data_IF_834832127249
#
_entry.id   IF_834832127249
#
_cell.length_a   1.000
_cell.length_b   1.000
_cell.length_c   1.000
_cell.angle_alpha   90.00
_cell.angle_beta   90.00
_cell.angle_gamma   90.00
#
_symmetry.space_group_name_H-M   'P 1'
#
loop_
_entity.id
_entity.type
_entity.pdbx_description
1 polymer ?
#
# COMPACT_ATOMS: atom_id res chain seq x y z
N UNK A 1 20.28 -11.99 0.34
CA UNK A 1 19.04 -10.26 -0.63
C UNK A 1 18.96 -11.74 -1.66
N UNK A 2 17.72 -11.59 -2.37
CA UNK A 2 17.11 -11.89 -3.33
C UNK A 2 15.60 -11.44 -3.82
N UNK A 3 15.25 -11.74 -5.33
CA UNK A 3 14.36 -11.54 -6.07
C UNK A 3 14.14 -9.82 -5.58
N UNK A 4 14.58 -8.77 -5.65
CA UNK A 4 15.52 -7.38 -5.78
C UNK A 4 14.26 -6.56 -6.63
N UNK A 5 14.04 -5.30 -6.20
CA UNK A 5 13.27 -4.47 -7.04
C UNK A 5 11.97 -4.90 -7.00
N UNK A 6 11.78 -5.39 -5.91
CA UNK A 6 9.90 -5.90 -5.56
C UNK A 6 9.36 -4.12 -4.56
N UNK A 7 8.19 -4.93 -5.28
CA UNK A 7 7.30 -2.99 -4.99
C UNK A 7 6.58 -3.36 -3.44
N UNK A 8 5.43 -3.61 -3.44
CA UNK A 8 4.23 -3.79 -2.00
C UNK A 8 4.04 -5.42 -1.85
N UNK A 9 3.96 -5.58 -0.78
CA UNK A 9 3.89 -6.83 -0.19
C UNK A 9 2.42 -6.74 0.24
N UNK A 10 1.71 -8.55 0.39
CA UNK A 10 0.41 -8.90 1.30
C UNK A 10 1.30 -9.89 2.08
N UNK A 11 1.09 -9.74 3.49
CA UNK A 11 1.33 -11.29 4.08
C UNK A 11 -0.15 -11.33 4.76
N UNK A 12 -0.18 -12.67 4.76
CA UNK A 12 -1.92 -13.24 5.31
C UNK A 12 -1.25 -14.81 5.38
N UNK A 13 -2.20 -15.36 6.15
CA UNK A 13 -2.43 -17.05 6.74
C UNK A 13 -3.55 -17.94 5.22
N UNK A 14 -2.65 -18.31 4.98
CA UNK A 14 -3.47 -19.77 3.58
C UNK A 14 -4.39 -20.24 4.43
N UNK A 15 -5.46 -20.75 3.54
CA UNK A 15 -6.60 -22.02 3.83
C UNK A 15 -5.64 -23.21 4.80
N UNK A 16 -4.80 -23.76 4.14
CA UNK A 16 -3.72 -24.81 4.64
C UNK A 16 -2.98 -24.61 5.84
N UNK A 17 -3.80 -23.20 6.60
CA UNK A 17 -3.03 -22.89 8.08
C UNK A 17 -1.13 -22.81 7.70
N UNK A 18 -0.69 -22.60 6.85
CA UNK A 18 0.49 -21.82 6.56
C UNK A 18 0.53 -20.22 6.64
N UNK A 19 1.47 -19.85 6.69
CA UNK A 19 1.99 -18.11 6.15
C UNK A 19 2.78 -17.79 5.01
N UNK A 20 1.92 -16.91 4.47
CA UNK A 20 2.44 -16.66 2.87
C UNK A 20 2.77 -14.98 2.93
N UNK A 21 3.86 -14.92 2.14
CA UNK A 21 3.64 -13.20 1.77
C UNK A 21 4.02 -13.28 -0.08
N UNK A 22 3.15 -12.43 -0.19
CA UNK A 22 3.05 -12.10 -2.11
C UNK A 22 3.76 -11.07 -2.26
N UNK A 23 4.67 -10.77 -3.08
CA UNK A 23 5.95 -9.56 -3.29
C UNK A 23 5.09 -9.28 -4.67
N UNK A 24 5.34 -8.00 -5.16
CA UNK A 24 5.35 -7.72 -6.62
C UNK A 24 6.79 -6.63 -7.12
N UNK A 25 7.00 -7.08 -8.72
CA UNK A 25 8.12 -6.51 -9.23
C UNK A 25 7.91 -5.17 -9.94
N UNK A 26 8.96 -4.06 -9.59
CA UNK A 26 9.01 -3.24 -10.63
C UNK A 26 10.11 -3.14 -11.93
N UNK A 27 9.41 -2.56 -12.76
CA UNK A 27 10.49 -2.58 -13.91
C UNK A 27 10.62 -1.20 -14.48
N UNK A 28 10.85 0.15 -13.89
CA UNK A 28 10.80 1.20 -14.55
C UNK A 28 11.95 1.82 -14.43
N UNK A 29 13.31 0.85 -13.79
CA UNK A 29 14.81 1.03 -13.88
C UNK A 29 15.08 -0.04 -15.05
N UNK A 30 16.64 0.56 -15.33
CA UNK A 30 17.25 -0.34 -16.58
C UNK A 30 17.53 -1.61 -16.14
N UNK A 31 17.17 -2.87 -17.12
CA UNK A 31 17.21 -3.63 -16.81
C UNK A 31 16.72 -4.50 -15.94
N UNK A 32 16.07 -3.86 -15.70
CA UNK A 32 14.55 -4.25 -14.47
C UNK A 32 13.52 -4.87 -14.87
N UNK A 33 12.84 -6.15 -14.23
CA UNK A 33 11.70 -6.82 -14.96
C UNK A 33 10.38 -6.92 -13.69
N UNK A 34 9.72 -6.14 -14.04
CA UNK A 34 8.49 -5.74 -13.10
C UNK A 34 6.97 -6.47 -13.98
N UNK A 35 7.38 -8.03 -14.35
CA UNK A 35 6.56 -8.77 -14.83
C UNK A 35 6.02 -10.32 -13.78
N UNK A 36 6.32 -9.98 -12.54
CA UNK A 36 6.21 -11.33 -11.91
C UNK A 36 5.59 -10.88 -10.26
N UNK A 37 4.86 -11.57 -9.87
CA UNK A 37 4.62 -11.66 -8.79
C UNK A 37 5.36 -13.06 -7.76
N UNK A 38 5.82 -12.79 -6.72
CA UNK A 38 6.79 -13.55 -6.24
C UNK A 38 5.67 -14.10 -4.88
N UNK A 39 6.08 -15.44 -4.48
CA UNK A 39 5.09 -16.09 -4.06
C UNK A 39 5.89 -16.95 -3.02
N UNK A 40 6.18 -16.58 -1.75
CA UNK A 40 6.74 -16.91 -0.63
C UNK A 40 5.83 -17.46 0.39
N UNK A 41 6.18 -18.80 0.66
CA UNK A 41 6.40 -19.35 2.21
C UNK A 41 6.90 -19.01 3.30
N UNK A 42 6.51 -18.01 3.93
CA UNK A 42 7.02 -17.25 5.33
C UNK A 42 6.61 -18.50 6.82
N UNK A 43 6.22 -19.41 6.91
CA UNK A 43 6.03 -20.19 7.97
C UNK A 43 7.28 -20.61 9.14
N UNK A 44 8.07 -20.44 8.26
CA UNK A 44 9.25 -20.93 8.82
C UNK A 44 9.56 -19.17 8.32
N UNK A 45 9.79 -18.40 9.65
CA UNK A 45 10.17 -16.93 9.21
C UNK A 45 11.60 -16.87 9.05
N UNK A 46 12.58 -17.99 9.66
CA UNK A 46 14.30 -18.19 9.91
C UNK A 46 14.87 -18.56 8.43
N UNK A 47 13.56 -18.87 7.68
CA UNK A 47 14.00 -19.36 6.30
C UNK A 47 12.46 -19.24 5.69
N UNK A 48 12.56 -18.00 5.06
CA UNK A 48 11.48 -17.34 3.64
C UNK A 48 12.13 -18.37 2.65
N UNK A 49 11.18 -19.54 2.06
CA UNK A 49 11.57 -19.96 0.48
C UNK A 49 10.39 -19.09 -0.30
N UNK A 50 10.46 -19.39 -1.82
CA UNK A 50 9.49 -18.74 -3.06
C UNK A 50 9.39 -19.95 -3.24
N UNK A 51 8.19 -20.35 -3.21
CA UNK A 51 7.60 -21.26 -3.63
C UNK A 51 7.35 -20.97 -5.41
N UNK A 52 7.15 -20.15 -5.65
CA UNK A 52 6.57 -19.80 -6.89
C UNK A 52 6.60 -18.66 -7.53
N UNK A 53 6.30 -17.93 -8.89
CA UNK A 53 6.56 -16.98 -9.53
C UNK A 53 5.12 -16.97 -10.25
N UNK A 54 4.68 -15.86 -10.97
CA UNK A 54 3.45 -15.84 -11.54
C UNK A 54 3.48 -14.54 -12.53
N UNK A 55 3.90 -15.04 -13.77
CA UNK A 55 4.47 -13.94 -15.14
C UNK A 55 3.23 -13.43 -15.30
N UNK A 56 3.54 -12.14 -15.89
CA UNK A 56 2.21 -11.57 -16.49
C UNK A 56 3.20 -11.12 -17.53
N UNK A 57 1.89 -10.36 -18.64
CA UNK A 57 2.38 -9.17 -19.78
C UNK A 57 2.34 -7.65 -18.64
N UNK A 58 3.47 -7.75 -18.17
CA UNK A 58 3.55 -5.83 -16.98
C UNK A 58 4.78 -5.33 -17.18
N UNK A 59 5.12 -3.92 -16.78
CA UNK A 59 5.92 -3.66 -16.44
C UNK A 59 6.06 -3.44 -15.02
N UNK A 60 5.35 -3.61 -14.35
CA UNK A 60 5.34 -3.37 -12.77
C UNK A 60 4.29 -3.83 -12.78
N UNK A 61 4.26 -4.45 -11.06
CA UNK A 61 2.96 -5.15 -11.10
C UNK A 61 3.26 -4.07 -9.19
N UNK A 62 2.35 -3.16 -9.08
CA UNK A 62 2.69 -2.02 -8.18
C UNK A 62 2.35 -2.53 -6.07
N UNK A 63 1.13 -2.97 -6.91
CA UNK A 63 0.40 -3.47 -5.42
C UNK A 63 -0.52 -5.15 -6.11
N UNK A 64 -0.47 -5.52 -4.56
CA UNK A 64 -1.07 -6.86 -4.29
C UNK A 64 -1.93 -6.86 -3.11
N UNK A 65 -2.76 -7.20 -3.11
CA UNK A 65 -4.06 -7.88 -2.08
C UNK A 65 -4.43 -9.29 -1.95
N UNK A 66 -4.79 -9.26 -0.51
CA UNK A 66 -5.81 -11.01 -0.46
C UNK A 66 -6.60 -10.77 0.52
N UNK A 67 -7.59 -11.25 0.00
CA UNK A 67 -8.84 -11.13 0.42
C UNK A 67 -8.80 -11.78 2.15
N UNK A 68 -9.68 -11.56 3.07
CA UNK A 68 -9.65 -11.58 4.40
C UNK A 68 -9.81 -13.51 4.82
N UNK A 69 -10.38 -13.80 3.64
CA UNK A 69 -10.58 -15.63 3.75
C UNK A 69 -9.36 -16.09 3.88
N UNK A 70 -8.36 -15.61 2.79
CA UNK A 70 -6.92 -16.39 2.02
C UNK A 70 -7.76 -16.67 0.93
N UNK A 71 -8.71 -16.58 0.42
CA UNK A 71 -8.96 -17.58 -0.84
C UNK A 71 -8.75 -17.30 -2.26
N UNK A 72 -8.55 -15.42 -2.31
CA UNK A 72 -8.21 -14.92 -3.38
C UNK A 72 -7.54 -13.96 -3.11
N UNK A 73 -6.33 -13.59 -4.18
CA UNK A 73 -5.43 -12.32 -4.73
C UNK A 73 -5.91 -11.55 -6.00
N UNK A 74 -5.33 -10.29 -6.08
CA UNK A 74 -5.58 -9.41 -6.83
C UNK A 74 -4.46 -8.88 -6.74
N UNK A 75 -3.91 -8.40 -8.20
CA UNK A 75 -2.91 -7.48 -7.94
C UNK A 75 -2.73 -7.01 -9.54
N UNK A 76 -2.39 -5.57 -9.78
CA UNK A 76 -3.10 -4.74 -10.86
C UNK A 76 -1.63 -4.67 -11.93
N UNK A 77 -2.03 -5.00 -13.04
CA UNK A 77 -0.80 -4.44 -14.32
C UNK A 77 -0.05 -3.10 -14.35
N UNK A 78 0.89 -2.91 -14.71
CA UNK A 78 0.99 -1.80 -15.64
C UNK A 78 2.13 -1.67 -16.53
N UNK A 79 2.16 -1.19 -17.92
CA UNK A 79 2.72 -1.12 -18.85
C UNK A 79 2.58 -2.14 -19.82
N UNK A 80 2.08 -2.90 -19.69
CA UNK A 80 1.42 -4.20 -20.64
C UNK A 80 1.53 -3.81 -21.58
N UNK A 81 2.66 -4.90 -22.73
CA UNK A 81 2.79 -4.61 -24.16
C UNK A 81 1.74 -4.87 -25.39
N UNK A 82 0.67 -5.65 -24.36
CA UNK A 82 -0.63 -5.91 -25.05
C UNK A 82 -1.26 -4.56 -25.37
N UNK A 83 -0.99 -3.60 -24.10
CA UNK A 83 -2.07 -2.92 -23.52
C UNK A 83 -3.21 -2.92 -22.71
N UNK A 84 -3.17 -4.48 -22.50
CA UNK A 84 -4.12 -5.01 -20.97
C UNK A 84 -3.32 -4.87 -19.74
N UNK A 85 -3.84 -3.59 -19.21
CA UNK A 85 -2.92 -3.45 -18.14
C UNK A 85 -4.23 -4.10 -16.91
N UNK A 86 -4.97 -3.62 -16.79
CA UNK A 86 -6.38 -4.51 -15.91
C UNK A 86 -5.24 -5.10 -14.73
N UNK A 87 -6.24 -6.05 -13.89
CA UNK A 87 -6.23 -6.52 -12.93
C UNK A 87 -6.15 -8.31 -13.19
N UNK A 88 -5.00 -8.99 -12.72
CA UNK A 88 -5.43 -10.36 -12.45
C UNK A 88 -5.79 -10.92 -11.21
N UNK A 89 -6.83 -12.06 -10.95
CA UNK A 89 -6.94 -12.36 -10.07
C UNK A 89 -6.45 -14.15 -9.95
N UNK A 90 -6.01 -14.56 -8.57
CA UNK A 90 -5.93 -15.58 -8.16
C UNK A 90 -6.67 -16.50 -7.50
N UNK A 91 -7.02 -17.37 -7.38
CA UNK A 91 -7.44 -18.57 -6.82
C UNK A 91 -6.30 -19.04 -5.89
N UNK A 92 -6.60 -19.30 -4.52
CA UNK A 92 -5.44 -19.80 -3.20
C UNK A 92 -6.01 -20.75 -2.52
N UNK A 93 -6.74 -21.51 -3.83
CA UNK A 93 -6.80 -23.08 -3.01
C UNK A 93 -5.61 -23.70 -2.38
N UNK A 94 -4.80 -23.61 -3.47
CA UNK A 94 -2.85 -23.81 -3.13
C UNK A 94 -2.95 -22.34 -2.78
N UNK A 95 -2.28 -21.91 -1.90
CA UNK A 95 -1.29 -20.88 -1.80
C UNK A 95 0.12 -20.40 -2.12
N UNK A 96 0.39 -21.92 -1.78
CA UNK A 96 1.99 -21.60 -2.44
C UNK A 96 2.40 -21.89 -4.00
N UNK A 97 1.06 -22.12 -4.77
CA UNK A 97 0.65 -22.03 -6.10
C UNK A 97 -0.20 -21.86 -6.43
N UNK A 98 -0.33 -20.32 -6.47
CA UNK A 98 -1.65 -19.14 -7.14
C UNK A 98 -1.82 -19.65 -8.51
N UNK A 99 -2.83 -19.60 -8.82
CA UNK A 99 -3.75 -19.91 -10.03
C UNK A 99 -4.44 -18.58 -10.72
N UNK A 100 -4.16 -18.38 -11.52
CA UNK A 100 -4.95 -17.53 -12.44
C UNK A 100 -6.28 -17.65 -12.70
N UNK A 101 -7.41 -16.96 -12.12
CA UNK A 101 -8.81 -17.40 -12.38
C UNK A 101 -9.29 -16.54 -13.72
N UNK A 102 -8.90 -15.31 -13.40
CA UNK A 102 -9.53 -13.84 -14.06
C UNK A 102 -8.24 -12.95 -14.76
N UNK A 103 -8.58 -12.18 -15.90
CA UNK A 103 -7.62 -11.38 -16.55
C UNK A 103 -8.97 -10.23 -16.57
N UNK A 104 -9.28 -9.25 -15.98
CA UNK A 104 -10.04 -7.84 -16.24
C UNK A 104 -9.65 -7.06 -16.60
N UNK A 105 -9.52 -6.30 -17.16
CA UNK A 105 -9.28 -5.06 -17.85
C UNK A 105 -10.25 -4.38 -18.54
N UNK A 106 -11.42 -4.52 -19.29
CA UNK A 106 -12.47 -3.77 -19.64
C UNK A 106 -12.29 -1.88 -19.18
N UNK A 107 -12.54 -1.85 -17.91
CA UNK A 107 -12.44 -0.82 -17.61
C UNK A 107 -11.34 -0.22 -17.09
N UNK A 108 -10.12 -0.77 -16.60
CA UNK A 108 -9.01 -0.08 -16.59
C UNK A 108 -8.19 -0.22 -17.19
N UNK A 109 -7.59 -0.45 -18.30
CA UNK A 109 -6.78 -0.09 -19.41
C UNK A 109 -5.28 0.62 -19.70
N UNK A 110 -5.94 1.74 -19.16
CA UNK A 110 -5.02 3.22 -17.97
C UNK A 110 -3.59 2.17 -17.41
N UNK A 111 -3.99 0.94 -16.92
CA UNK A 111 -3.12 1.14 -15.71
C UNK A 111 -3.60 0.79 -14.18
N UNK A 112 -3.93 -0.17 -13.52
CA UNK A 112 -3.91 -0.37 -11.98
C UNK A 112 -2.80 -0.36 -11.20
N UNK A 113 -3.33 1.26 -10.61
CA UNK A 113 -2.09 1.08 -9.47
C UNK A 113 -1.88 0.62 -8.25
N UNK A 114 -3.39 0.05 -7.61
CA UNK A 114 -3.47 -0.39 -6.41
C UNK A 114 -4.42 -1.14 -6.03
N UNK A 115 -5.07 -1.91 -5.29
CA UNK A 115 -6.19 -2.59 -5.23
C UNK A 115 -6.17 -3.04 -3.85
N UNK A 116 -7.63 -3.56 -3.30
CA UNK A 116 -8.16 -3.34 -1.97
C UNK A 116 -9.40 -3.98 -2.13
N UNK A 117 -9.59 -5.31 -1.33
CA UNK A 117 -10.85 -5.93 -0.92
C UNK A 117 -12.05 -5.54 0.25
N UNK A 118 -12.86 -5.56 0.13
CA UNK A 118 -13.78 -5.58 0.97
C UNK A 118 -14.97 -6.57 0.77
N UNK A 119 -15.43 -7.39 1.51
CA UNK A 119 -16.13 -8.98 1.24
C UNK A 119 -15.57 -9.02 -0.25
N UNK A 120 -17.13 -9.57 -0.89
CA UNK A 120 -16.63 -9.89 -2.38
C UNK A 120 -16.67 -8.86 -3.51
N UNK A 121 -16.30 -7.21 -3.06
CA UNK A 121 -15.81 -6.24 -3.82
C UNK A 121 -14.36 -6.17 -3.89
N UNK A 122 -14.04 -5.89 -4.89
CA UNK A 122 -12.60 -5.51 -5.23
C UNK A 122 -12.47 -3.79 -5.54
N UNK A 123 -11.85 -3.09 -4.68
CA UNK A 123 -11.66 -1.59 -5.06
C UNK A 123 -10.26 -1.24 -5.81
N UNK A 124 -10.58 -0.54 -6.90
CA UNK A 124 -9.46 -0.58 -8.11
C UNK A 124 -9.24 0.63 -7.72
N UNK A 125 -7.67 0.79 -7.87
CA UNK A 125 -7.28 2.63 -8.35
C UNK A 125 -6.87 2.57 -9.94
N UNK A 126 -7.92 3.12 -10.98
CA UNK A 126 -7.28 3.37 -12.01
C UNK A 126 -6.51 4.28 -12.63
N UNK A 127 -5.19 3.71 -12.75
CA UNK A 127 -4.31 5.03 -12.87
C UNK A 127 -4.38 6.17 -14.32
N UNK A 128 -4.87 5.50 -15.05
CA UNK A 128 -4.78 6.25 -16.46
C UNK A 128 -6.07 7.32 -16.45
N UNK A 129 -6.81 7.41 -15.20
CA UNK A 129 -8.19 8.27 -15.61
C UNK A 129 -8.17 8.80 -13.80
N UNK A 130 -7.27 8.10 -12.76
CA UNK A 130 -7.29 8.70 -11.82
C UNK A 130 -8.60 8.56 -11.03
N UNK A 131 -9.16 7.28 -11.55
CA UNK A 131 -10.74 6.95 -10.40
C UNK A 131 -10.72 5.80 -9.90
N UNK A 132 -11.45 5.84 -9.16
CA UNK A 132 -11.63 4.31 -8.42
C UNK A 132 -12.67 3.87 -8.75
N UNK A 133 -12.43 2.62 -9.58
CA UNK A 133 -13.67 1.28 -9.90
C UNK A 133 -13.60 0.14 -8.98
N UNK A 134 -15.09 0.17 -8.63
CA UNK A 134 -15.14 -1.06 -8.17
C UNK A 134 -15.47 -1.83 -8.93
N UNK A 135 -15.61 -3.29 -8.30
CA UNK A 135 -15.56 -4.44 -9.12
C UNK A 135 -16.43 -5.51 -8.17
N UNK A 136 -17.72 -6.26 -8.54
CA UNK A 136 -18.08 -7.80 -7.94
C UNK A 136 -17.03 -8.87 -8.44
N UNK A 137 -16.36 -9.15 -7.59
CA UNK A 137 -15.84 -10.44 -7.17
C UNK A 137 -16.24 -11.93 -6.35
N UNK A 138 -17.08 -11.64 -6.59
CA UNK A 138 -18.10 -12.98 -5.52
C UNK A 138 -17.89 -13.76 -6.20
N UNK A 139 -17.73 -13.93 -8.52
CA UNK A 139 -17.45 -14.75 -8.95
C UNK A 139 -16.10 -14.55 -9.45
N UNK A 140 -15.19 -15.52 -8.82
CA UNK A 140 -13.96 -14.43 -9.27
C UNK A 140 -13.67 -15.07 -10.71
N UNK A 141 -14.37 -15.64 -11.75
CA UNK A 141 -13.80 -16.34 -12.74
C UNK A 141 -14.39 -15.51 -13.70
N UNK A 142 -15.49 -14.37 -13.65
CA UNK A 142 -16.38 -13.37 -13.67
C UNK A 142 -16.62 -11.81 -13.04
N UNK A 143 -15.38 -11.15 -13.02
CA UNK A 143 -15.43 -10.27 -12.43
C UNK A 143 -16.21 -8.77 -13.06
N UNK A 144 -16.94 -8.30 -12.19
CA UNK A 144 -18.53 -7.46 -13.05
C UNK A 144 -17.75 -5.96 -12.93
N UNK A 145 -17.72 -4.82 -13.46
CA UNK A 145 -17.78 -3.65 -12.67
C UNK A 145 -18.95 -3.09 -12.01
N UNK A 146 -19.34 -2.71 -11.02
CA UNK A 146 -20.02 -2.45 -10.24
C UNK A 146 -20.52 -0.89 -10.36
N UNK A 147 -19.22 0.47 -10.11
CA UNK A 147 -19.14 1.72 -10.10
C UNK A 147 -18.00 2.30 -10.38
N UNK A 148 -17.74 3.44 -10.84
CA UNK A 148 -16.61 4.43 -10.63
C UNK A 148 -17.07 5.82 -9.58
N UNK A 149 -16.14 5.98 -9.27
CA UNK A 149 -15.72 7.61 -8.36
C UNK A 149 -15.10 7.99 -8.84
N UNK A 150 -14.75 9.51 -8.99
CA UNK A 150 -13.46 10.27 -9.54
C UNK A 150 -13.92 11.73 -8.81
N UNK A 151 -13.04 12.63 -8.49
CA UNK A 151 -12.68 13.70 -8.50
C UNK A 151 -13.10 14.59 -9.84
N UNK A 152 -13.43 16.01 -9.97
CA UNK A 152 -13.12 16.13 -11.87
C UNK A 152 -12.04 16.26 -11.90
N UNK A 153 -11.67 15.52 -13.29
CA UNK A 153 -10.70 15.21 -14.02
C UNK A 153 -9.66 16.59 -14.13
N UNK A 154 -8.35 16.28 -14.07
CA UNK A 154 -7.41 17.03 -14.44
C UNK A 154 -6.40 16.46 -15.52
N UNK A 155 -5.59 17.04 -15.57
CA UNK A 155 -4.29 16.46 -16.38
C UNK A 155 -3.04 16.12 -15.35
N UNK A 156 -3.22 16.52 -14.34
CA UNK A 156 -2.02 16.36 -13.49
C UNK A 156 -2.52 15.57 -11.72
N UNK A 157 -4.01 14.95 -11.80
CA UNK A 157 -4.52 14.56 -11.16
C UNK A 157 -3.99 12.69 -10.75
N UNK A 158 -3.66 12.37 -9.75
CA UNK A 158 -3.15 10.74 -9.62
C UNK A 158 -3.97 10.31 -8.39
N UNK A 159 -4.53 9.53 -8.14
CA UNK A 159 -5.01 8.68 -7.02
C UNK A 159 -4.28 7.45 -7.13
N UNK A 160 -3.48 7.73 -5.82
CA UNK A 160 -2.64 6.43 -5.31
C UNK A 160 -2.26 5.45 -5.02
N UNK A 161 -3.94 5.49 -4.16
CA UNK A 161 -4.03 4.01 -3.41
C UNK A 161 -5.39 4.57 -2.87
N UNK A 162 -6.02 2.70 -2.21
CA UNK A 162 -7.48 2.94 -1.52
C UNK A 162 -7.45 1.92 -0.29
N UNK A 163 -7.98 2.18 0.61
CA UNK A 163 -8.37 1.48 1.75
C UNK A 163 -9.71 1.44 2.26
N UNK A 164 -10.48 0.52 2.32
CA UNK A 164 -11.83 0.23 2.79
C UNK A 164 -11.64 -0.35 4.61
N UNK A 165 -12.45 0.50 5.29
CA UNK A 165 -12.60 -0.29 6.53
C UNK A 165 -13.88 0.75 7.31
N UNK A 166 -14.83 -0.41 7.58
CA UNK A 166 -16.33 -0.36 8.22
C UNK A 166 -16.91 0.88 6.77
N UNK A 167 -17.04 0.30 6.22
CA UNK A 167 -17.82 0.82 5.00
C UNK A 167 -17.52 2.28 4.51
N UNK A 168 -16.37 3.28 4.83
CA UNK A 168 -15.70 4.54 4.36
C UNK A 168 -14.29 3.78 3.71
N UNK A 169 -14.38 4.50 2.69
CA UNK A 169 -13.03 4.31 1.63
C UNK A 169 -11.75 5.41 1.73
N UNK A 170 -10.81 5.49 1.97
CA UNK A 170 -9.88 6.60 2.06
C UNK A 170 -8.87 6.30 0.77
N UNK A 171 -8.86 7.25 0.27
CA UNK A 171 -8.16 7.92 -1.32
C UNK A 171 -6.96 8.71 -0.73
N UNK A 172 -6.17 8.18 -1.78
CA UNK A 172 -5.13 8.66 -1.47
C UNK A 172 -4.75 9.97 -2.74
N UNK A 173 -5.15 11.17 -2.82
CA UNK A 173 -5.18 11.51 -4.35
C UNK A 173 -4.58 12.59 -4.36
N UNK A 174 -3.08 12.22 -4.28
CA UNK A 174 -1.95 13.30 -4.48
C UNK A 174 -1.87 14.81 -3.72
N UNK A 175 -1.72 15.58 -4.79
CA UNK A 175 -2.24 16.95 -4.39
C UNK A 175 -3.51 17.70 -4.31
N UNK A 176 -4.51 16.83 -4.35
CA UNK A 176 -6.07 16.82 -4.29
C UNK A 176 -5.94 16.27 -2.77
N UNK A 177 -4.95 15.74 -1.90
CA UNK A 177 -5.22 14.85 -0.77
C UNK A 177 -6.25 13.80 0.16
N UNK A 178 -6.21 13.83 1.02
CA UNK A 178 -7.55 12.66 1.73
C UNK A 178 -8.53 12.79 1.38
N UNK A 179 -9.16 11.92 0.34
CA UNK A 179 -10.49 12.12 0.48
C UNK A 179 -11.09 10.71 1.08
N UNK A 180 -12.28 10.90 1.69
CA UNK A 180 -13.06 10.14 2.22
C UNK A 180 -14.46 9.91 1.70
N UNK A 181 -14.87 8.75 1.67
CA UNK A 181 -16.15 8.09 0.40
C UNK A 181 -16.75 7.42 1.44
N UNK A 182 -18.39 7.97 1.43
CA UNK A 182 -19.31 6.99 2.20
C UNK A 182 -19.73 5.29 0.92
N UNK A 183 -19.03 4.26 1.06
CA UNK A 183 -19.15 3.32 0.79
C UNK A 183 -20.53 2.19 0.81
N UNK A 184 -20.99 2.55 1.99
CA UNK A 184 -21.77 1.67 2.61
C UNK A 184 -21.56 1.80 4.38
N UNK A 185 -21.40 2.80 5.16
CA UNK A 185 -21.29 3.16 6.11
C UNK A 185 -22.55 3.46 6.24
N UNK A 186 -23.77 4.23 5.69
CA UNK A 186 -24.65 5.03 5.57
C UNK A 186 -25.17 6.55 6.31
N UNK A 187 -23.73 7.10 6.16
CA UNK A 187 -23.50 8.66 6.56
C UNK A 187 -24.07 9.41 5.85
N UNK A 188 -23.88 9.21 3.84
CA UNK A 188 -24.63 10.05 3.18
C UNK A 188 -25.49 9.43 2.32
N UNK A 189 -25.98 7.87 2.71
CA UNK A 189 -26.89 6.97 1.92
C UNK A 189 -25.51 6.46 0.86
N UNK A 190 -24.37 6.17 1.13
CA UNK A 190 -23.47 5.98 0.15
C UNK A 190 -23.36 4.41 0.16
N UNK A 191 -23.23 4.21 -0.84
CA UNK A 191 -23.23 2.37 -1.36
C UNK A 191 -21.85 1.90 -2.15
N UNK A 192 -21.25 0.72 -2.03
CA UNK A 192 -20.20 0.82 -3.44
C UNK A 192 -20.93 0.83 -4.82
N UNK A 193 -22.37 0.88 -5.13
CA UNK A 193 -22.84 1.12 -6.62
C UNK A 193 -22.91 2.94 -6.60
N UNK A 194 -23.00 3.56 -5.33
CA UNK A 194 -23.10 4.40 -5.20
C UNK A 194 -22.35 5.26 -4.53
N UNK A 195 -21.00 5.30 -4.50
CA UNK A 195 -20.19 5.93 -3.48
C UNK A 195 -20.63 7.46 -3.43
N UNK A 196 -20.01 7.98 -2.24
CA UNK A 196 -20.24 9.52 -1.33
C UNK A 196 -19.43 10.10 -1.18
N UNK A 197 -18.89 11.58 -1.50
CA UNK A 197 -18.07 12.11 -0.80
C UNK A 197 -18.54 12.62 0.26
N UNK A 198 -17.71 12.08 1.52
CA UNK A 198 -17.59 12.69 2.82
C UNK A 198 -17.07 14.16 3.12
N UNK A 199 -15.75 13.99 2.99
CA UNK A 199 -15.02 14.97 3.01
C UNK A 199 -13.57 14.92 1.86
N UNK A 200 -13.10 16.26 1.91
CA UNK A 200 -11.97 16.20 1.60
C UNK A 200 -10.64 16.97 1.94
N UNK A 201 -9.74 16.50 2.24
CA UNK A 201 -8.94 17.32 3.20
C UNK A 201 -7.63 17.42 1.80
N UNK A 202 -7.07 18.52 1.72
CA UNK A 202 -5.95 18.61 0.70
C UNK A 202 -5.18 19.92 2.12
N UNK A 203 -3.69 19.40 1.98
CA UNK A 203 -2.93 19.72 2.99
C UNK A 203 -1.49 20.45 2.40
N UNK A 204 -0.79 20.21 2.29
CA UNK A 204 0.67 21.13 1.60
C UNK A 204 2.00 20.84 2.89
N UNK A 205 2.82 20.01 2.24
CA UNK A 205 4.21 19.62 2.85
C UNK A 205 4.95 20.33 2.14
N UNK A 206 6.16 20.96 2.76
CA UNK A 206 7.13 21.89 2.14
C UNK A 206 8.32 20.90 2.04
N UNK A 207 8.90 21.06 1.32
CA UNK A 207 10.29 19.63 1.28
C UNK A 207 11.21 20.89 -0.16
N UNK A 208 12.20 21.10 -0.02
CA UNK A 208 13.21 21.92 -0.55
C UNK A 208 12.74 22.98 -1.36
N UNK A 209 12.09 23.80 -0.37
CA UNK A 209 11.54 25.16 -0.47
C UNK A 209 10.42 25.27 -1.46
N UNK A 210 9.36 23.82 -1.64
CA UNK A 210 8.57 23.81 -2.57
C UNK A 210 7.56 23.15 -1.66
N UNK A 211 6.00 22.92 -1.95
CA UNK A 211 4.88 22.57 -1.47
C UNK A 211 4.48 21.55 -2.03
N UNK A 212 4.13 20.40 -1.92
CA UNK A 212 3.84 19.25 -1.95
C UNK A 212 2.41 18.86 -1.80
N UNK A 213 1.18 18.39 -1.83
CA UNK A 213 0.55 17.30 -1.21
C UNK A 213 0.97 15.88 -1.37
N UNK A 214 1.12 15.31 -2.63
CA UNK A 214 1.96 13.98 -2.98
C UNK A 214 1.35 12.66 -1.76
N UNK A 215 0.13 13.05 -1.52
CA UNK A 215 -0.52 12.17 -0.64
C UNK A 215 -0.48 10.42 -1.81
N UNK A 216 0.43 9.40 -0.98
CA UNK A 216 0.18 8.28 -1.53
C UNK A 216 -0.04 7.04 -0.72
N UNK A 217 -0.18 7.27 0.42
CA UNK A 217 -0.58 5.57 1.00
C UNK A 217 -1.56 6.73 2.29
N UNK A 218 -2.86 6.44 2.45
CA UNK A 218 -3.72 6.89 3.70
C UNK A 218 -4.37 5.15 4.62
N UNK A 219 -4.37 5.16 6.20
CA UNK A 219 -4.69 3.97 6.77
C UNK A 219 -5.97 4.20 7.87
N UNK A 220 -6.87 4.09 7.58
CA UNK A 220 -7.85 4.18 9.24
C UNK A 220 -7.15 3.34 10.22
N UNK A 221 -7.29 4.12 11.75
CA UNK A 221 -7.00 3.53 12.52
C UNK A 221 -7.34 3.36 14.26
N UNK A 222 -8.67 3.02 14.56
CA UNK A 222 -9.86 3.27 15.61
C UNK A 222 -8.51 2.48 16.81
N UNK A 223 -8.21 3.78 17.64
CA UNK A 223 -8.01 3.23 19.04
C UNK A 223 -8.72 2.67 20.13
N UNK A 224 -7.94 2.18 20.85
CA UNK A 224 -9.11 1.67 22.18
C UNK A 224 -10.46 2.67 22.75
N UNK A 225 -10.14 4.23 22.88
CA UNK A 225 -10.99 4.78 23.36
C UNK A 225 -12.10 4.99 22.08
N UNK A 226 -11.99 3.99 20.94
CA UNK A 226 -12.80 4.65 19.84
C UNK A 226 -12.82 5.75 19.27
N UNK A 227 -11.58 6.31 19.39
CA UNK A 227 -10.72 7.79 18.49
C UNK A 227 -10.91 7.24 16.63
N UNK A 228 -11.36 7.21 15.59
CA UNK A 228 -10.88 7.35 14.67
C UNK A 228 -9.64 8.20 13.89
N UNK A 229 -8.32 8.03 13.95
CA UNK A 229 -6.97 8.25 13.43
C UNK A 229 -7.34 7.98 11.71
N UNK A 230 -6.82 9.10 11.01
CA UNK A 230 -6.08 8.39 9.62
C UNK A 230 -4.91 8.75 9.56
N UNK A 231 -3.93 8.14 9.08
CA UNK A 231 -2.84 7.87 8.88
C UNK A 231 -2.34 8.37 7.66
N UNK A 232 -2.21 9.32 6.94
CA UNK A 232 -1.43 9.96 5.65
C UNK A 232 0.03 9.88 5.21
N UNK A 233 0.41 9.51 4.54
CA UNK A 233 1.79 9.50 4.29
C UNK A 233 2.00 10.04 2.50
N UNK A 234 3.20 10.89 2.59
CA UNK A 234 3.40 11.49 1.71
C UNK A 234 4.80 10.62 0.88
N UNK A 235 4.95 10.61 -0.48
CA UNK A 235 5.73 10.04 -1.14
C UNK A 235 6.24 11.17 -2.43
N UNK A 236 7.11 11.93 -1.88
CA UNK A 236 7.58 13.45 -2.18
C UNK A 236 9.05 12.64 -3.83
N UNK A 237 8.67 12.45 -4.53
CA UNK A 237 10.23 12.00 -5.85
C UNK A 237 10.66 13.32 -5.85
N UNK A 238 12.07 13.38 -5.78
CA UNK A 238 12.76 15.12 -6.37
C UNK A 238 12.89 14.71 -7.92
N UNK A 239 12.44 15.91 -8.84
CA UNK A 239 12.54 16.33 -10.12
C UNK A 239 13.79 15.47 -11.08
N UNK A 240 12.91 14.46 -11.99
CA UNK A 240 14.10 13.55 -12.73
C UNK A 240 14.60 12.08 -11.91
N UNK A 241 13.62 11.84 -10.85
CA UNK A 241 14.23 10.91 -9.79
C UNK A 241 14.34 9.95 -10.79
N UNK A 242 15.68 9.01 -10.08
CA UNK A 242 16.90 8.02 -10.96
C UNK A 242 16.48 6.35 -10.27
N UNK A 243 15.70 5.77 -10.65
CA UNK A 243 15.75 4.48 -8.96
C UNK A 243 17.11 3.81 -9.57
N UNK A 244 17.60 4.09 -10.43
CA UNK A 244 19.39 3.07 -10.17
C UNK A 244 20.55 3.54 -9.61
N UNK A 245 20.67 5.00 -8.80
CA UNK A 245 21.25 5.38 -8.18
C UNK A 245 20.29 5.87 -6.80
N UNK A 246 21.36 6.59 -5.78
CA UNK A 246 20.98 7.10 -4.18
C UNK A 246 19.88 8.12 -4.69
N UNK A 247 18.65 8.44 -4.00
CA UNK A 247 18.01 9.45 -4.22
C UNK A 247 17.53 9.80 -2.61
N UNK A 248 16.92 10.85 -2.33
CA UNK A 248 16.27 11.32 -1.39
C UNK A 248 14.78 11.52 -1.21
N UNK A 249 14.46 10.96 -0.72
CA UNK A 249 12.25 11.41 -1.36
C UNK A 249 12.29 12.22 -0.12
N UNK A 250 11.32 13.09 -0.57
CA UNK A 250 10.78 13.99 0.78
C UNK A 250 9.46 13.13 1.16
N UNK A 251 9.08 13.96 2.59
CA UNK A 251 7.91 13.35 2.73
C UNK A 251 7.30 13.36 4.11
N UNK A 252 6.25 13.88 4.64
CA UNK A 252 5.48 13.90 6.20
C UNK A 252 4.59 12.82 6.38
N UNK A 253 4.59 11.94 7.34
CA UNK A 253 3.17 11.56 7.85
C UNK A 253 2.61 12.06 8.52
N UNK A 254 0.80 12.44 8.09
CA UNK A 254 -0.18 13.16 8.66
C UNK A 254 -0.58 12.33 9.53
N UNK A 255 -1.52 12.70 10.54
CA UNK A 255 -2.21 12.03 11.36
C UNK A 255 -3.44 12.69 11.59
N UNK A 256 -4.74 12.71 10.82
CA UNK A 256 -6.17 13.46 10.58
C UNK A 256 -6.73 12.75 12.19
N UNK A 257 -7.48 13.36 12.58
CA UNK A 257 -8.14 12.68 13.69
C UNK A 257 -9.83 13.26 13.11
N UNK A 258 -10.53 11.53 12.30
CA UNK A 258 -11.19 11.47 11.64
C UNK A 258 -12.22 10.81 12.24
N UNK A 259 -12.44 11.08 13.88
CA UNK A 259 -13.89 10.53 14.47
C UNK A 259 -15.38 11.12 13.90
N UNK A 260 -15.15 12.09 13.05
CA UNK A 260 -15.97 12.52 12.20
C UNK A 260 -15.92 12.66 11.18
N UNK A 261 -16.12 11.91 10.08
CA UNK A 261 -15.33 11.90 8.68
C UNK A 261 -15.62 12.65 7.65
N UNK A 262 -16.73 13.25 8.42
CA UNK A 262 -17.10 14.84 7.52
C UNK A 262 -16.06 15.91 7.60
N UNK A 263 -15.67 15.68 8.50
CA UNK A 263 -15.14 17.18 9.15
C UNK A 263 -13.53 16.42 9.95
N UNK A 264 -12.39 15.77 9.15
CA UNK A 264 -11.01 15.18 9.87
C UNK A 264 -10.41 16.61 9.92
N UNK A 265 -9.61 16.10 11.23
CA UNK A 265 -9.04 17.55 11.51
C UNK A 265 -7.78 16.97 11.55
N UNK A 266 -6.21 17.73 11.12
CA UNK A 266 -4.69 17.17 11.72
C UNK A 266 -4.95 17.40 12.97
N UNK A 267 -4.03 16.55 13.36
CA UNK A 267 -3.86 16.51 15.12
C UNK A 267 -2.32 16.24 15.35
N UNK A 268 -1.54 15.72 14.55
CA UNK A 268 -0.63 14.93 14.29
C UNK A 268 0.25 15.10 13.46
N UNK A 269 1.94 14.93 13.55
CA UNK A 269 2.34 14.90 12.21
C UNK A 269 4.21 14.06 12.58
N UNK A 270 4.40 12.90 12.34
CA UNK A 270 5.71 12.28 12.01
C UNK A 270 6.51 12.75 10.61
N UNK A 271 7.78 13.20 11.25
CA UNK A 271 8.81 13.53 9.77
C UNK A 271 10.26 12.71 10.25
N UNK A 272 10.71 12.47 8.95
CA UNK A 272 11.91 11.54 8.71
C UNK A 272 12.51 12.68 7.75
N UNK A 273 13.35 13.24 8.59
CA UNK A 273 13.71 15.03 7.69
C UNK A 273 14.51 14.07 6.70
N UNK A 274 14.11 14.24 5.16
CA UNK A 274 14.66 13.75 3.68
C UNK A 274 14.21 12.56 3.65
N UNK A 275 13.25 11.79 4.20
CA UNK A 275 12.81 10.26 4.04
C UNK A 275 11.55 9.86 3.73
N UNK A 276 10.79 9.63 2.25
CA UNK A 276 9.49 9.26 2.11
C UNK A 276 8.93 8.71 2.96
N UNK A 277 7.93 8.76 3.40
CA UNK A 277 6.51 8.06 3.55
C UNK A 277 6.06 6.97 2.41
N UNK A 278 6.37 5.60 2.78
CA UNK A 278 5.83 4.75 1.75
C UNK A 278 4.60 3.87 1.83
N UNK A 279 4.08 2.74 2.06
CA UNK A 279 3.26 2.39 2.30
C UNK A 279 3.48 1.43 4.02
N UNK A 280 2.52 1.58 4.96
CA UNK A 280 2.34 1.72 6.40
C UNK A 280 0.94 0.84 6.65
N UNK A 281 1.23 0.33 7.89
CA UNK A 281 0.08 -0.32 8.52
C UNK A 281 0.27 -0.22 10.41
N UNK A 282 -1.10 0.10 10.87
CA UNK A 282 -1.45 -0.07 12.27
C UNK A 282 -1.85 -1.27 12.72
N UNK A 283 -1.14 -1.73 13.68
CA UNK A 283 -1.63 -2.74 14.09
C UNK A 283 -0.98 -3.23 15.47
N UNK A 284 -1.86 -3.44 16.81
CA UNK A 284 -1.52 -3.26 18.13
C UNK A 284 -0.82 -2.09 18.59
N UNK A 285 -1.74 -1.01 18.02
CA UNK A 285 -1.42 0.49 18.58
C UNK A 285 0.02 1.12 18.06
N UNK A 286 0.37 -0.05 16.98
CA UNK A 286 1.88 0.10 16.78
C UNK A 286 1.47 0.37 14.87
N UNK A 287 2.49 1.80 14.66
CA UNK A 287 2.38 2.34 13.28
C UNK A 287 3.89 1.78 12.73
N UNK A 288 3.98 0.45 11.73
CA UNK A 288 4.72 -0.24 10.78
C UNK A 288 4.85 0.76 9.87
N UNK A 289 5.84 1.21 9.30
CA UNK A 289 5.89 2.04 7.83
C UNK A 289 6.96 1.71 7.34
N UNK A 290 7.13 2.03 5.79
CA UNK A 290 8.49 1.89 5.16
C UNK A 290 8.48 3.14 4.62
N UNK A 291 9.93 3.65 4.43
CA UNK A 291 10.27 4.80 4.95
C UNK A 291 11.51 5.11 3.57
N UNK A 292 11.11 4.25 2.31
CA UNK A 292 11.83 4.34 1.90
C UNK A 292 13.68 4.37 1.63
N UNK A 293 14.47 5.42 1.72
CA UNK A 293 15.57 5.63 2.04
C UNK A 293 15.73 6.17 3.81
N UNK A 294 14.89 5.65 4.17
CA UNK A 294 14.37 5.65 5.94
C UNK A 294 14.06 4.70 6.22
N UNK A 295 14.39 3.29 5.34
CA UNK A 295 14.28 2.16 6.38
C UNK A 295 12.90 1.54 6.59
N UNK A 296 12.92 0.66 7.43
CA UNK A 296 11.56 -0.05 8.38
C UNK A 296 11.62 0.57 9.69
N UNK A 297 10.32 1.43 9.75
CA UNK A 297 10.47 2.01 11.28
C UNK A 297 9.11 1.81 11.87
N UNK A 298 9.16 1.44 13.37
CA UNK A 298 7.93 1.33 14.29
C UNK A 298 7.92 2.55 15.34
N UNK A 299 6.83 3.07 15.13
CA UNK A 299 5.80 4.28 15.80
C UNK A 299 4.97 4.14 16.93
N UNK A 300 5.12 4.29 18.10
CA UNK A 300 3.60 3.94 19.17
C UNK A 300 2.72 4.66 18.57
N UNK A 301 1.94 4.45 18.88
CA UNK A 301 -0.03 5.50 18.44
C UNK A 301 -0.65 4.77 19.09
N UNK A 302 -0.36 5.01 20.42
CA UNK A 302 -1.50 4.61 21.75
C UNK A 302 -2.56 5.80 22.29
N UNK A 303 -3.16 6.02 22.70
CA UNK A 303 -3.83 7.02 23.36
C UNK A 303 -3.92 7.70 22.06
N UNK A 304 -4.12 9.27 23.00
CA UNK A 304 -4.46 10.72 21.70
C UNK A 304 -2.77 11.02 21.42
N UNK A 305 -3.35 10.94 20.04
CA UNK A 305 -2.24 11.66 19.01
C UNK A 305 -2.38 13.23 18.98
N UNK A 306 -1.54 13.77 19.47
CA UNK A 306 -0.93 15.27 19.22
C UNK A 306 0.33 15.70 19.24
N UNK A 307 0.33 16.97 17.95
CA UNK A 307 1.92 17.54 17.45
C UNK A 307 2.82 16.66 16.72
N UNK A 308 4.11 16.74 17.38
CA UNK A 308 5.01 15.74 16.62
C UNK A 308 5.37 14.31 17.36
N UNK A 309 4.81 13.68 16.44
CA UNK A 309 4.91 12.25 16.95
C UNK A 309 6.60 11.70 16.95
N UNK A 310 7.49 12.34 16.91
CA UNK A 310 9.08 12.02 16.38
C UNK A 310 9.68 11.04 17.75
N UNK A 311 9.02 11.60 19.14
CA UNK A 311 9.42 11.03 20.37
C UNK A 311 8.76 9.38 20.43
N UNK A 312 7.59 8.97 19.86
CA UNK A 312 6.89 7.62 19.83
C UNK A 312 7.57 6.76 18.98
N UNK A 313 8.95 6.67 18.09
CA UNK A 313 9.50 6.33 17.54
C UNK A 313 10.00 4.48 18.50
N UNK A 314 9.92 4.06 18.36
CA UNK A 314 10.34 2.52 19.14
C UNK A 314 11.84 1.79 18.31
N UNK A 315 11.27 1.86 17.22
CA UNK A 315 12.70 1.14 16.49
C UNK A 315 12.68 1.43 15.32
N UNK A 316 14.13 1.46 14.44
CA UNK A 316 14.44 1.88 13.18
C UNK A 316 15.15 0.52 12.74
N UNK A 317 15.08 -0.21 11.45
CA UNK A 317 15.91 -1.05 10.69
C UNK A 317 16.04 -0.11 9.35
N UNK A 318 17.58 -0.25 9.39
CA UNK A 318 17.67 -0.16 7.73
C UNK A 318 17.86 -1.67 6.74
N UNK A 319 16.85 -1.57 5.88
CA UNK A 319 16.59 -2.77 4.84
C UNK A 319 17.78 -2.96 3.60
N UNK A 320 18.98 -1.60 4.26
CA UNK A 320 20.17 -1.98 3.17
C UNK A 320 20.86 -3.35 3.14
N UNK A 321 21.48 -3.89 2.00
CA UNK A 321 22.75 -5.16 2.06
C UNK A 321 23.48 -4.91 1.06
N UNK A 322 24.53 -5.47 1.49
CA UNK A 322 26.01 -5.31 0.75
C UNK A 322 25.87 -5.75 -0.59
N UNK A 323 24.95 -7.05 -0.65
CA UNK A 323 24.97 -7.57 -2.49
C UNK A 323 23.46 -7.01 -2.67
N UNK A 324 22.96 -5.85 -2.28
CA UNK A 324 21.56 -5.16 -2.78
C UNK A 324 21.78 -5.05 -4.49
N UNK A 325 20.77 -4.26 -5.09
CA UNK A 325 20.08 -3.60 -6.06
C UNK A 325 21.60 -2.89 -6.36
N UNK A 326 21.26 -2.09 -5.25
CA UNK A 326 22.33 -0.56 -5.02
C UNK A 326 22.93 -0.90 -4.18
N UNK A 327 24.22 -1.58 -3.46
CA UNK A 327 24.81 -2.15 -2.45
C UNK A 327 24.77 -1.05 -1.38
N UNK A 328 24.47 -1.24 -0.04
CA UNK A 328 24.52 -0.91 1.38
C UNK A 328 22.89 0.11 1.43
N UNK A 329 22.27 0.21 0.05
CA UNK A 329 21.25 1.17 0.04
C UNK A 329 19.84 0.44 0.72
N UNK A 330 19.40 1.46 1.43
CA UNK A 330 18.36 1.21 1.77
C UNK A 330 16.90 2.09 0.91
N UNK A 331 16.10 1.41 0.73
CA UNK A 331 14.62 1.99 0.07
C UNK A 331 13.22 0.86 0.29
N UNK A 332 13.29 1.23 1.24
CA UNK A 332 11.84 0.31 1.82
C UNK A 332 10.16 0.66 1.26
N UNK A 333 9.89 -0.26 0.45
CA UNK A 333 8.89 -0.31 -0.08
C UNK A 333 7.92 -0.37 0.36
N UNK A 334 7.32 -1.00 1.78
CA UNK A 334 6.71 -1.16 1.96
C UNK A 334 6.25 -2.17 3.69
N UNK A 335 5.93 -1.96 4.21
CA UNK A 335 5.76 -2.77 5.57
C UNK A 335 4.19 -3.06 5.84
N UNK A 336 4.50 -4.48 6.53
CA UNK A 336 3.30 -5.10 6.73
C UNK A 336 3.21 -5.88 8.22
N UNK A 337 2.52 -5.73 9.22
CA UNK A 337 2.53 -6.95 10.71
C UNK A 337 1.81 -7.89 10.18
N UNK A 338 2.05 -8.96 10.46
CA UNK A 338 1.29 -9.98 10.45
C UNK A 338 2.03 -11.39 11.11
N UNK A 339 1.05 -11.98 12.30
CA UNK A 339 1.26 -13.10 12.90
C UNK A 339 2.68 -12.83 13.94
N UNK A 340 2.16 -11.66 14.52
CA UNK A 340 3.50 -11.10 15.66
C UNK A 340 5.14 -10.99 15.05
N UNK A 341 4.99 -10.57 13.55
CA UNK A 341 6.07 -10.47 12.59
C UNK A 341 6.19 -9.15 11.92
N UNK A 342 6.81 -8.48 11.32
CA UNK A 342 6.65 -7.45 10.82
C UNK A 342 7.66 -7.74 8.98
N UNK A 343 6.67 -7.78 8.08
CA UNK A 343 7.29 -8.43 6.49
C UNK A 343 7.39 -6.67 6.33
N UNK A 344 8.71 -6.73 5.20
CA UNK A 344 8.92 -5.38 4.65
C UNK A 344 9.78 -5.59 3.38
N UNK A 345 9.41 -5.08 2.00
CA UNK A 345 10.14 -4.96 0.65
C UNK A 345 10.65 -4.28 0.56
N UNK A 346 12.46 -4.32 0.66
CA UNK A 346 13.27 -3.23 -0.28
C UNK A 346 13.06 -3.14 -1.58
N UNK A 347 13.49 -2.08 -1.65
CA UNK A 347 13.68 -1.96 -3.41
C UNK A 347 15.54 -2.77 -3.64
N UNK A 348 16.22 -2.48 -2.90
CA UNK A 348 17.49 -2.95 -2.92
C UNK A 348 17.56 -4.51 -2.98
N UNK A 349 16.76 -4.28 -1.68
CA UNK A 349 17.54 -6.03 -1.04
C UNK A 349 16.41 -7.06 -0.72
N UNK A 350 15.30 -6.72 -1.41
CA UNK A 350 14.09 -8.11 -1.61
C UNK A 350 13.46 -7.84 0.01
N UNK A 351 12.95 -9.01 0.17
CA UNK A 351 11.78 -9.56 1.20
C UNK A 351 12.72 -8.91 2.55
N UNK A 352 12.29 -8.48 3.92
CA UNK A 352 12.60 -8.73 5.15
C UNK A 352 11.39 -9.66 6.09
N UNK A 353 11.83 -10.09 6.93
CA UNK A 353 11.11 -10.75 7.99
C UNK A 353 11.83 -10.32 9.29
N UNK A 354 10.79 -9.79 9.58
CA UNK A 354 11.48 -9.18 11.11
C UNK A 354 10.48 -9.29 12.76
N UNK A 355 11.20 -8.78 13.61
CA UNK A 355 10.12 -8.80 14.70
C UNK A 355 10.18 -7.63 15.74
N UNK A 356 9.26 -7.17 16.33
CA UNK A 356 9.51 -5.64 16.71
C UNK A 356 9.50 -6.54 18.80
N UNK A 357 11.11 -6.33 19.09
CA UNK A 357 11.09 -6.67 20.28
C UNK A 357 11.47 -5.94 21.25
N UNK A 358 10.82 -6.03 22.62
CA UNK A 358 10.97 -4.91 23.59
C UNK A 358 12.72 -5.15 24.05
N UNK A 359 12.53 -3.64 23.95
CA UNK A 359 14.12 -3.49 24.92
C UNK A 359 14.37 -4.57 26.28
N UNK A 360 15.77 -5.08 26.03
CA UNK A 360 16.06 -5.77 27.27
C UNK A 360 15.64 -5.23 28.68
N UNK A 361 14.93 -6.09 30.05
CA UNK A 361 14.68 -5.62 31.00
C UNK A 361 15.75 -4.77 31.50
N UNK A 362 16.08 -3.50 31.88
CA UNK A 362 17.16 -3.13 32.89
C UNK A 362 18.08 -3.84 34.00
#
# INVERSE_FOLDING_TARGET
VAHTRSTDLWAFRGVDGRDYVYTGTWGGCAGCIGNRLFVWDVTDPARPTLTDSVLVDAQSINDVAVNEAGTLAAFGRRGAESRRNGVVLLDLADPAHPRQVADYWETVTGGVQAVFFSGDLLYVVHAGAAELVVLDVGNPADPRPVSRWSLQSTPSRYLSDVHVHDGLAYLSYWDDGLVILDVGKGIRDGTPQRPRMLSQVRYRTEWRNQHWGHTHYAFPYVNRAGRRYVFVGDAILPPGADFNRRMEIGGLLHVFDATDPERPVEVATYEVQGRGISKFWVQNDTLYLGSHNGGLRAVEVSGPLRGRLQRREVAVLATGDENGFIPNLTFTWAAMPHNGLVFATDFNSGLWVTRLVAPPAP
#
